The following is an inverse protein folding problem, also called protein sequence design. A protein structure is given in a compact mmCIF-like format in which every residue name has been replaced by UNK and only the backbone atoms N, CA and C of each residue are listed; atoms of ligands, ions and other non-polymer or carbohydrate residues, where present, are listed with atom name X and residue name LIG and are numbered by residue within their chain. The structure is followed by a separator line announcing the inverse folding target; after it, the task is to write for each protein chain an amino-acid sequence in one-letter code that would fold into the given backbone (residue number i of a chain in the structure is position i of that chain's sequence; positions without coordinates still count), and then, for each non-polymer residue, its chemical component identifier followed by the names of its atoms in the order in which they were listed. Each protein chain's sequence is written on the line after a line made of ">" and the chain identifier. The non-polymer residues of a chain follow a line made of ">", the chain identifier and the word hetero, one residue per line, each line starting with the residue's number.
data_IF_052869881147
#
_entry.id   IF_052869881147
#
_cell.length_a   1.000
_cell.length_b   1.000
_cell.length_c   1.000
_cell.angle_alpha   90.00
_cell.angle_beta   90.00
_cell.angle_gamma   90.00
#
_symmetry.space_group_name_H-M   'P 1'
#
loop_
_entity.id
_entity.type
_entity.pdbx_description
1 polymer ?
#
# COMPACT_ATOMS: atom_id res chain seq x y z
N UNK A 1 5.57 26.89 -9.99
CA UNK A 1 3.84 25.92 -9.58
C UNK A 1 3.96 24.55 -10.11
N UNK A 2 4.03 23.90 -9.63
CA UNK A 2 3.40 22.52 -10.04
C UNK A 2 2.08 22.51 -10.00
N UNK A 3 1.85 21.60 -11.60
CA UNK A 3 0.73 21.85 -11.96
C UNK A 3 -0.36 20.45 -11.29
N UNK A 4 -1.34 21.15 -10.53
CA UNK A 4 -2.10 20.02 -9.71
C UNK A 4 -2.34 18.71 -10.32
N UNK A 5 -2.51 18.23 -11.54
CA UNK A 5 -2.72 17.13 -12.19
C UNK A 5 -1.37 16.43 -12.03
N UNK A 6 -0.13 16.96 -11.69
CA UNK A 6 1.64 16.28 -11.68
C UNK A 6 1.00 15.46 -10.32
N UNK A 7 0.45 16.52 -9.26
CA UNK A 7 0.55 15.88 -8.58
C UNK A 7 -0.41 14.35 -8.18
N UNK A 8 -1.64 14.33 -8.80
CA UNK A 8 -2.68 13.25 -8.56
C UNK A 8 -2.16 12.43 -9.60
N UNK A 9 -1.29 12.25 -10.77
CA UNK A 9 -0.46 11.57 -11.45
C UNK A 9 0.89 10.63 -10.61
N UNK A 10 0.99 11.98 -9.89
CA UNK A 10 2.36 11.22 -8.73
C UNK A 10 2.17 10.05 -7.96
N UNK A 11 0.55 9.58 -7.56
CA UNK A 11 -0.23 8.73 -6.41
C UNK A 11 -0.45 7.35 -6.75
N UNK A 12 -0.71 6.82 -8.07
CA UNK A 12 -0.87 5.47 -8.53
C UNK A 12 0.15 4.81 -7.77
N UNK A 13 -0.51 3.28 -7.11
CA UNK A 13 0.22 2.66 -6.38
C UNK A 13 1.50 2.40 -6.95
N UNK A 14 1.62 2.46 -8.28
CA UNK A 14 3.26 1.73 -9.26
C UNK A 14 3.83 2.85 -9.01
N UNK A 15 3.18 4.27 -8.56
CA UNK A 15 4.05 5.38 -8.80
C UNK A 15 4.70 5.97 -7.34
N UNK A 16 3.72 5.57 -6.31
CA UNK A 16 4.10 5.20 -4.90
C UNK A 16 5.60 4.64 -4.92
N UNK A 17 4.82 3.04 -4.54
CA UNK A 17 6.04 1.91 -5.28
C UNK A 17 7.45 2.58 -5.59
N UNK A 18 7.24 2.74 -6.94
CA UNK A 18 8.13 3.16 -7.97
C UNK A 18 9.36 4.23 -6.95
N UNK A 19 8.72 5.25 -5.96
CA UNK A 19 9.28 6.52 -5.55
C UNK A 19 10.13 5.62 -4.06
N UNK A 20 9.50 4.95 -3.58
CA UNK A 20 9.95 3.97 -2.92
C UNK A 20 11.38 3.60 -3.34
N UNK A 21 11.76 2.79 -4.55
CA UNK A 21 12.44 2.35 -5.34
C UNK A 21 13.92 3.06 -5.49
N UNK A 22 13.32 4.47 -5.47
CA UNK A 22 14.87 5.13 -6.12
C UNK A 22 15.96 5.76 -5.12
N UNK A 23 16.05 5.38 -4.02
CA UNK A 23 17.08 5.39 -3.18
C UNK A 23 18.03 6.74 -3.23
N UNK A 24 18.29 6.88 -4.26
CA UNK A 24 19.30 8.04 -4.68
C UNK A 24 18.98 8.99 -4.63
N UNK A 25 17.21 9.42 -4.24
CA UNK A 25 16.88 10.77 -3.90
C UNK A 25 16.57 11.23 -2.35
N UNK A 26 17.41 12.26 -2.03
CA UNK A 26 16.62 12.46 -0.65
C UNK A 26 15.38 12.68 -0.54
N UNK A 27 14.38 11.98 -0.10
CA UNK A 27 12.61 11.43 -0.11
C UNK A 27 12.65 13.35 0.88
N UNK A 28 12.10 14.63 0.06
CA UNK A 28 11.85 15.53 1.13
C UNK A 28 10.65 15.66 1.83
N UNK A 29 10.58 16.11 3.31
CA UNK A 29 9.66 15.70 3.97
C UNK A 29 8.80 16.23 3.54
N UNK A 30 8.05 17.49 2.41
CA UNK A 30 6.79 17.62 1.98
C UNK A 30 6.42 16.78 1.23
N UNK A 31 7.27 16.14 0.31
CA UNK A 31 6.86 14.90 -0.41
C UNK A 31 6.36 13.79 0.08
N UNK A 32 6.92 13.47 1.38
CA UNK A 32 6.56 12.54 2.66
C UNK A 32 5.75 12.66 2.76
N UNK A 33 4.87 14.03 3.19
CA UNK A 33 3.83 14.22 4.12
C UNK A 33 2.91 14.12 2.84
N UNK A 34 2.84 14.77 1.70
CA UNK A 34 1.54 14.58 0.47
C UNK A 34 1.44 13.00 0.08
N UNK A 35 2.73 12.14 0.22
CA UNK A 35 2.39 10.42 0.03
C UNK A 35 1.26 10.25 1.29
N UNK A 36 1.48 10.50 2.30
CA UNK A 36 0.90 10.30 3.48
C UNK A 36 -0.77 10.84 3.51
N UNK A 37 -0.78 11.93 3.08
CA UNK A 37 -1.83 12.75 2.75
C UNK A 37 -3.00 12.05 2.07
N UNK A 38 -2.62 11.73 0.75
CA UNK A 38 -3.00 10.95 0.15
C UNK A 38 -3.04 9.24 0.28
N UNK A 39 -2.49 8.23 0.97
CA UNK A 39 -2.77 7.30 1.68
C UNK A 39 -3.61 7.15 2.70
N UNK A 40 -3.87 8.44 3.27
CA UNK A 40 -5.03 8.62 4.17
C UNK A 40 -6.43 8.98 3.94
N UNK A 41 -6.04 9.81 2.68
CA UNK A 41 -7.36 10.15 2.31
C UNK A 41 -7.88 9.11 1.11
N UNK A 42 -7.28 8.26 0.86
CA UNK A 42 -8.14 6.62 0.43
C UNK A 42 -8.70 5.88 1.32
N UNK A 43 -7.78 5.79 2.27
CA UNK A 43 -8.45 5.20 3.67
C UNK A 43 -10.01 5.56 4.08
N UNK A 44 -10.23 6.80 3.62
CA UNK A 44 -11.08 7.85 4.12
C UNK A 44 -11.98 7.50 2.86
N UNK A 45 -11.79 7.73 1.80
CA UNK A 45 -12.85 7.32 0.54
C UNK A 45 -13.34 5.80 0.86
N UNK A 46 -12.21 4.83 1.11
CA UNK A 46 -12.81 3.65 0.88
C UNK A 46 -13.90 3.26 2.55
N UNK A 47 -13.47 4.15 3.05
CA UNK A 47 -14.41 4.07 4.66
C UNK A 47 -16.11 4.01 4.29
N UNK A 48 -16.00 5.39 3.19
CA UNK A 48 -16.71 5.83 2.46
C UNK A 48 -17.76 5.37 1.54
N UNK A 49 -17.32 4.48 0.75
CA UNK A 49 -17.49 3.15 -0.24
C UNK A 49 -18.23 2.40 0.62
N UNK A 50 -17.72 1.78 1.80
CA UNK A 50 -18.27 1.27 2.32
C UNK A 50 -19.47 1.06 3.20
N UNK A 51 -19.76 2.36 3.80
CA UNK A 51 -21.04 2.71 4.44
C UNK A 51 -22.24 3.07 3.41
N UNK A 52 -21.75 3.57 1.82
CA UNK A 52 -22.75 3.91 0.67
C UNK A 52 -22.86 2.48 0.63
N UNK A 53 -22.18 1.36 0.32
CA UNK A 53 -22.51 0.25 -0.10
C UNK A 53 -23.23 -0.55 1.29
N UNK A 54 -23.26 -0.33 2.60
CA UNK A 54 -23.65 -1.11 3.59
C UNK A 54 -25.69 -0.78 3.34
N UNK A 55 -25.62 0.86 3.39
CA UNK A 55 -27.17 1.92 2.71
C UNK A 55 -27.58 0.68 1.90
N UNK A 56 -27.06 0.73 0.82
CA UNK A 56 -28.04 0.08 -0.45
C UNK A 56 -28.47 -1.03 -0.23
N UNK A 57 -27.43 -2.07 0.79
CA UNK A 57 -27.90 -3.35 0.96
C UNK A 57 -28.67 -3.66 1.69
N UNK A 58 -28.93 -2.50 2.86
CA UNK A 58 -29.63 -2.58 3.23
C UNK A 58 -31.03 -2.11 2.54
N UNK A 59 -31.51 -1.14 2.02
CA UNK A 59 -32.47 -0.27 1.05
C UNK A 59 -32.78 -1.65 -0.04
N UNK A 60 -32.09 -2.59 -0.50
CA UNK A 60 -32.14 -3.66 -1.09
C UNK A 60 -32.76 -4.63 -0.52
N UNK A 61 -32.91 -4.89 1.35
CA UNK A 61 -33.33 -6.09 1.48
C UNK A 61 -32.68 -7.59 1.60
N UNK A 62 -31.44 -6.83 0.90
CA UNK A 62 -30.05 -7.78 0.22
C UNK A 62 -29.38 -8.54 1.88
N UNK A 63 -29.51 -7.52 2.92
CA UNK A 63 -28.71 -7.60 3.75
C UNK A 63 -29.31 -7.29 5.53
N UNK A 64 -29.82 -8.31 6.14
CA UNK A 64 -30.02 -7.82 7.64
C UNK A 64 -29.07 -7.83 8.61
N UNK A 65 -29.14 -7.31 9.67
CA UNK A 65 -28.52 -7.14 10.97
C UNK A 65 -27.17 -8.20 11.05
N UNK A 66 -28.29 -9.31 11.22
CA UNK A 66 -27.48 -10.72 11.30
C UNK A 66 -26.09 -11.14 10.38
N UNK A 67 -26.69 -10.70 9.06
CA UNK A 67 -25.47 -11.02 8.31
C UNK A 67 -24.53 -10.09 7.88
N UNK A 68 -24.81 -8.72 8.15
CA UNK A 68 -23.88 -7.65 8.40
C UNK A 68 -22.84 -7.69 9.49
N UNK A 69 -23.57 -8.07 10.59
CA UNK A 69 -22.08 -8.37 11.74
C UNK A 69 -21.81 -9.39 11.56
N UNK A 70 -22.15 -11.13 11.00
CA UNK A 70 -21.54 -12.25 10.61
C UNK A 70 -20.48 -11.74 9.40
N UNK A 71 -21.19 -10.94 8.21
CA UNK A 71 -19.73 -10.43 7.35
C UNK A 71 -19.04 -9.45 7.66
N UNK A 72 -18.99 -8.88 8.77
CA UNK A 72 -17.90 -7.83 9.41
C UNK A 72 -17.34 -8.41 10.32
N UNK A 73 -17.20 -9.46 11.01
CA UNK A 73 -16.49 -10.46 11.61
C UNK A 73 -15.37 -11.31 10.95
N UNK A 74 -15.99 -12.00 9.51
CA UNK A 74 -14.80 -12.67 8.52
C UNK A 74 -14.35 -11.25 7.96
N UNK A 75 -14.17 -9.96 8.06
CA UNK A 75 -13.82 -9.05 7.50
C UNK A 75 -12.54 -8.90 8.84
N UNK A 76 -13.24 -8.64 9.76
CA UNK A 76 -11.90 -8.50 10.87
C UNK A 76 -11.10 -9.35 10.95
N UNK A 77 -11.40 -10.50 10.70
CA UNK A 77 -10.83 -11.86 11.18
C UNK A 77 -9.84 -11.63 10.19
N UNK A 78 -10.26 -12.00 8.31
CA UNK A 78 -9.20 -11.86 7.56
C UNK A 78 -8.41 -10.81 7.76
N UNK A 79 -8.41 -9.45 7.90
CA UNK A 79 -8.09 -8.50 8.03
C UNK A 79 -6.85 -8.36 8.83
N UNK A 80 -7.34 -9.19 10.10
CA UNK A 80 -6.35 -9.41 11.07
C UNK A 80 -5.10 -10.74 10.66
N UNK A 81 -5.09 -11.48 9.91
CA UNK A 81 -4.45 -12.60 9.58
C UNK A 81 -3.21 -11.81 8.65
N UNK A 82 -4.16 -10.87 7.36
CA UNK A 82 -3.16 -9.94 6.59
C UNK A 82 -2.45 -8.82 7.14
N UNK A 83 -2.33 -8.41 8.63
CA UNK A 83 -1.69 -7.69 9.63
C UNK A 83 -0.37 -8.38 10.17
N UNK A 84 -1.04 -9.88 10.99
CA UNK A 84 0.08 -10.69 11.24
C UNK A 84 0.86 -11.16 10.02
N UNK A 85 0.41 -11.36 9.05
CA UNK A 85 1.84 -11.60 7.57
C UNK A 85 2.36 -10.44 7.36
N UNK A 86 1.88 -9.10 7.52
CA UNK A 86 2.31 -8.04 6.91
C UNK A 86 3.39 -7.31 8.07
N UNK A 87 3.45 -8.22 9.15
CA UNK A 87 3.92 -7.52 10.36
C UNK A 87 5.52 -8.59 10.48
N UNK A 88 5.16 -10.21 10.09
CA UNK A 88 5.97 -11.21 9.75
C UNK A 88 6.85 -10.29 8.67
N UNK A 89 6.55 -9.92 7.41
CA UNK A 89 7.43 -9.43 6.08
C UNK A 89 8.12 -8.31 6.32
N UNK A 90 7.44 -7.10 7.26
CA UNK A 90 8.55 -6.20 7.84
C UNK A 90 9.83 -6.43 8.57
N UNK A 91 9.14 -7.37 9.69
CA UNK A 91 10.64 -8.37 10.58
C UNK A 91 11.51 -9.36 9.89
N UNK A 92 10.59 -10.07 8.82
CA UNK A 92 11.66 -10.34 7.87
C UNK A 92 12.66 -9.36 6.94
N UNK A 93 12.06 -8.58 6.26
CA UNK A 93 12.97 -6.92 5.90
C UNK A 93 13.84 -6.34 7.10
N UNK A 94 13.34 -6.60 7.84
CA UNK A 94 14.36 -5.76 8.96
C UNK A 94 15.69 -6.82 9.38
N UNK A 95 15.37 -8.06 9.31
CA UNK A 95 16.18 -9.21 9.38
C UNK A 95 16.83 -9.60 8.74
N UNK A 96 16.76 -9.38 7.33
CA UNK A 96 17.04 -10.07 6.13
C UNK A 96 18.47 -9.75 5.54
N UNK A 97 18.88 -8.12 6.05
CA UNK A 97 19.72 -7.58 5.19
C UNK A 97 19.85 -7.21 3.90
N UNK A 98 18.63 -7.45 3.58
CA UNK A 98 18.20 -7.25 1.91
C UNK A 98 18.26 -5.81 2.04
N UNK A 99 18.67 -4.92 1.37
CA UNK A 99 18.83 -3.49 0.83
C UNK A 99 17.52 -2.95 0.54
N UNK A 100 16.98 -2.28 0.75
CA UNK A 100 15.39 -1.19 0.94
C UNK A 100 15.11 -0.97 -1.06
N UNK A 101 15.83 -0.95 -1.71
CA UNK A 101 15.70 -0.99 -3.21
C UNK A 101 15.73 -1.98 -3.80
N UNK A 102 16.16 -3.91 -3.42
CA UNK A 102 15.99 -4.80 -3.53
C UNK A 102 14.53 -5.35 -3.37
N UNK A 103 14.32 -5.02 -2.04
CA UNK A 103 12.85 -5.30 -1.32
C UNK A 103 11.73 -4.60 -2.22
N UNK A 104 12.23 -3.10 -2.76
CA UNK A 104 10.99 -2.64 -3.60
C UNK A 104 11.02 -3.32 -4.56
N UNK A 105 11.63 -3.56 -5.79
CA UNK A 105 11.89 -4.27 -6.68
C UNK A 105 10.88 -5.60 -6.52
N UNK A 106 11.58 -6.31 -5.59
CA UNK A 106 11.01 -7.59 -5.38
C UNK A 106 9.15 -7.35 -5.25
N UNK A 107 8.98 -6.27 -4.04
CA UNK A 107 7.15 -5.93 -4.09
C UNK A 107 6.45 -5.45 -5.54
N UNK A 108 7.29 -4.80 -6.56
CA UNK A 108 6.95 -4.71 -7.68
C UNK A 108 6.97 -5.31 -8.92
N UNK A 109 7.76 -6.44 -9.11
CA UNK A 109 8.12 -7.43 -9.81
C UNK A 109 8.33 -8.80 -9.89
N UNK A 110 7.81 -9.33 -8.31
CA UNK A 110 7.88 -10.66 -7.77
C UNK A 110 9.11 -11.35 -7.94
N UNK A 111 10.58 -10.73 -8.28
CA UNK A 111 11.60 -11.27 -8.58
C UNK A 111 12.89 -10.29 -8.23
N UNK A 112 13.88 -10.72 -6.88
CA UNK A 112 14.71 -10.07 -6.53
C UNK A 112 16.17 -9.86 -8.04
N UNK A 113 16.28 -8.75 -8.42
CA UNK A 113 17.26 -9.09 -9.05
C UNK A 113 17.92 -9.63 -8.78
N UNK A 114 18.77 -10.95 -10.05
CA UNK A 114 20.15 -11.73 -10.36
C UNK A 114 21.08 -10.18 -9.76
N UNK A 115 22.13 -10.16 -8.62
CA UNK A 115 23.23 -9.43 -8.81
C UNK A 115 23.86 -9.34 -10.48
N UNK A 116 23.22 -8.84 -11.28
CA UNK A 116 24.42 -8.16 -12.12
C UNK A 116 26.02 -8.71 -12.19
N UNK A 117 26.99 -8.73 -13.41
CA UNK A 117 28.14 -9.48 -12.86
C UNK A 117 28.82 -8.52 -11.86
N UNK A 118 29.56 -8.63 -11.44
CA UNK A 118 30.37 -7.66 -10.66
C UNK A 118 31.16 -7.07 -11.78
N UNK A 119 30.80 -5.35 -11.55
CA UNK A 119 31.91 -4.45 -12.91
C UNK A 119 33.22 -4.70 -12.19
N UNK A 120 34.13 -5.56 -12.43
CA UNK A 120 35.54 -5.10 -12.27
C UNK A 120 36.12 -3.88 -12.58
N UNK A 121 36.16 -2.71 -11.60
CA UNK A 121 37.06 -1.90 -11.62
C UNK A 121 38.13 -2.20 -11.90
N UNK A 122 38.49 -1.56 -13.30
CA UNK A 122 39.88 -1.80 -13.74
C UNK A 122 40.04 -0.04 -13.77
#
# INVERSE_FOLDING_TARGET
>A
MWNLQVVWEMMSDAKIWSLLGNIGRNIDEDVSRLMFIELFSRLKKLEEETIAMRILLIEENLLDKELYEAALRAVREFLKEKDIEKGMESDFFANSGIPFPEWVNFKLTGKFKAPGPAQDFQ
#
